data_IF_444713200173
#
_entry.id   IF_444713200173
#
_cell.length_a   1.000
_cell.length_b   1.000
_cell.length_c   1.000
_cell.angle_alpha   90.00
_cell.angle_beta   90.00
_cell.angle_gamma   90.00
#
_symmetry.space_group_name_H-M   'P 1'
#
loop_
_entity.id
_entity.type
_entity.pdbx_description
1 polymer ?
#
# COMPACT_ATOMS: atom_id res chain seq x y z
N UNK A 1 18.37 -2.42 23.23
CA UNK A 1 17.32 -2.93 22.28
C UNK A 1 17.38 -1.99 20.92
N UNK A 2 17.53 -2.53 19.55
CA UNK A 2 18.32 -2.01 18.47
C UNK A 2 17.44 -3.06 17.36
N UNK A 3 16.95 -1.83 16.45
CA UNK A 3 15.91 -1.90 15.57
C UNK A 3 16.52 -1.43 14.39
N UNK A 4 16.69 -2.66 13.54
CA UNK A 4 17.68 -2.72 12.40
C UNK A 4 17.11 -2.37 10.91
N UNK A 5 15.72 -2.84 10.58
CA UNK A 5 15.09 -2.42 9.93
C UNK A 5 13.28 -2.34 10.05
N UNK A 6 12.93 -2.24 9.50
CA UNK A 6 11.29 -2.47 9.10
C UNK A 6 11.70 -4.18 8.57
N UNK A 7 10.24 -4.60 9.18
CA UNK A 7 10.60 -6.34 8.41
C UNK A 7 9.19 -6.29 7.68
N UNK A 8 8.06 -5.54 7.73
CA UNK A 8 7.25 -5.20 7.15
C UNK A 8 6.42 -4.14 7.24
N UNK A 9 5.32 -3.83 6.44
CA UNK A 9 4.29 -3.39 6.76
C UNK A 9 2.51 -3.61 6.49
N UNK A 10 1.98 -3.57 7.67
CA UNK A 10 0.57 -4.52 7.65
C UNK A 10 -0.34 -3.64 7.38
N UNK A 11 -1.20 -4.17 6.23
CA UNK A 11 -2.05 -3.54 5.70
C UNK A 11 -3.23 -3.85 6.02
N UNK A 12 -4.85 -3.14 6.07
CA UNK A 12 -5.63 -3.59 6.24
C UNK A 12 -6.75 -3.56 5.27
N UNK A 13 -7.04 -4.37 4.18
CA UNK A 13 -7.93 -4.06 2.77
C UNK A 13 -9.34 -5.27 3.58
N UNK A 14 -10.22 -4.10 2.57
CA UNK A 14 -11.45 -4.72 2.47
C UNK A 14 -12.02 -5.48 1.61
N UNK A 15 -11.10 -5.64 0.10
CA UNK A 15 -11.68 -6.52 -1.17
C UNK A 15 -9.97 -7.22 -1.97
N UNK A 16 -10.15 -8.59 -0.93
CA UNK A 16 -8.78 -9.07 -1.30
C UNK A 16 -8.17 -9.31 -2.55
N UNK A 17 -9.20 -8.76 -4.14
CA UNK A 17 -8.45 -9.14 -5.39
C UNK A 17 -8.19 -7.52 -5.87
N UNK A 18 -9.08 -6.70 -5.37
CA UNK A 18 -8.53 -5.32 -5.43
C UNK A 18 -7.04 -4.88 -5.29
N UNK A 19 -6.98 -5.45 -3.40
CA UNK A 19 -5.78 -4.91 -2.91
C UNK A 19 -4.62 -5.72 -3.72
N UNK A 20 -4.73 -6.94 -3.92
CA UNK A 20 -3.61 -8.04 -4.77
C UNK A 20 -3.10 -7.38 -6.26
N UNK A 21 -4.68 -7.12 -7.26
CA UNK A 21 -3.83 -6.26 -8.47
C UNK A 21 -3.45 -4.83 -8.06
N UNK A 22 -3.79 -4.21 -7.54
CA UNK A 22 -3.35 -2.66 -7.63
C UNK A 22 -1.59 -2.94 -7.04
N UNK A 23 -1.46 -3.82 -5.68
CA UNK A 23 0.23 -4.16 -5.71
C UNK A 23 0.52 -4.58 -6.68
N UNK A 24 0.02 -5.51 -7.34
CA UNK A 24 1.16 -6.01 -8.51
C UNK A 24 1.46 -5.03 -9.78
N UNK A 25 0.42 -4.14 -9.41
CA UNK A 25 1.19 -2.43 -10.31
C UNK A 25 2.06 -2.04 -10.55
N UNK A 26 2.28 -2.06 -9.01
CA UNK A 26 3.90 -1.22 -8.32
C UNK A 26 4.52 -2.43 -8.35
N UNK A 27 5.01 -3.75 -8.61
CA UNK A 27 6.18 -4.37 -8.71
C UNK A 27 6.21 -5.56 -7.63
N UNK A 28 5.09 -5.45 -6.70
CA UNK A 28 4.81 -6.44 -5.83
C UNK A 28 4.36 -7.94 -6.30
N UNK A 29 4.99 -8.88 -5.45
CA UNK A 29 4.26 -10.40 -6.31
C UNK A 29 3.86 -10.98 -5.12
N UNK A 30 3.04 -12.11 -5.44
CA UNK A 30 2.48 -12.90 -4.33
C UNK A 30 3.30 -13.81 -3.90
N UNK A 31 3.72 -13.61 -2.38
CA UNK A 31 4.90 -14.83 -1.59
C UNK A 31 4.36 -15.78 -1.37
N UNK A 32 3.40 -15.61 -0.57
CA UNK A 32 2.37 -16.60 0.48
C UNK A 32 0.89 -16.25 0.46
N UNK A 33 -0.04 -16.90 0.94
CA UNK A 33 -1.13 -16.75 1.54
C UNK A 33 -1.03 -17.72 2.60
N UNK A 34 -1.54 -16.78 3.78
CA UNK A 34 -1.64 -17.78 5.06
C UNK A 34 -3.05 -18.44 5.04
N UNK A 35 -2.97 -19.75 5.53
CA UNK A 35 -4.52 -20.53 5.66
C UNK A 35 -4.94 -20.49 7.09
N UNK A 36 -4.10 -19.85 7.78
CA UNK A 36 -4.78 -20.06 9.32
C UNK A 36 -4.73 -18.45 9.90
N UNK A 37 -4.50 -17.48 8.83
CA UNK A 37 -5.13 -15.92 9.33
C UNK A 37 -5.86 -15.36 7.65
N UNK A 38 -5.88 -14.17 8.08
CA UNK A 38 -6.60 -13.38 6.77
C UNK A 38 -5.46 -12.60 6.05
N UNK A 39 -4.17 -13.08 6.41
CA UNK A 39 -3.21 -12.59 5.83
C UNK A 39 -2.44 -12.89 4.53
N UNK A 40 -2.07 -12.15 3.44
CA UNK A 40 -1.26 -12.17 2.33
C UNK A 40 0.07 -11.58 2.22
N UNK A 41 1.13 -12.49 1.89
CA UNK A 41 2.34 -11.60 2.03
C UNK A 41 2.59 -11.58 0.47
N UNK A 42 2.85 -9.98 0.24
CA UNK A 42 3.75 -9.84 -0.82
C UNK A 42 5.21 -9.22 -1.12
N UNK A 43 6.02 -9.48 -2.32
CA UNK A 43 7.35 -8.86 -1.81
C UNK A 43 7.76 -8.65 -3.00
N UNK A 44 8.44 -7.46 -2.92
CA UNK A 44 9.15 -6.89 -4.49
C UNK A 44 10.38 -7.47 -5.18
N UNK A 45 10.79 -7.35 -6.04
CA UNK A 45 12.31 -7.87 -6.04
C UNK A 45 13.40 -7.46 -5.49
N UNK A 46 12.99 -6.25 -4.73
CA UNK A 46 13.67 -5.74 -3.95
C UNK A 46 13.77 -5.63 -2.57
N UNK A 47 13.28 -6.69 -2.07
CA UNK A 47 12.75 -7.19 -0.60
C UNK A 47 12.02 -6.60 0.07
N UNK A 48 11.64 -5.87 -0.46
CA UNK A 48 9.89 -4.77 0.32
C UNK A 48 9.05 -5.27 0.25
N UNK A 49 8.49 -6.17 1.87
CA UNK A 49 7.55 -6.54 2.15
C UNK A 49 6.19 -6.06 2.81
N UNK A 50 5.26 -6.34 2.35
CA UNK A 50 3.84 -5.70 3.06
C UNK A 50 3.21 -7.05 3.03
N UNK A 51 2.30 -6.80 3.78
CA UNK A 51 1.10 -8.03 4.43
C UNK A 51 -0.26 -7.43 4.14
N UNK A 52 -0.72 -8.04 3.05
CA UNK A 52 -2.41 -7.63 3.43
C UNK A 52 -2.99 -8.22 3.76
N UNK A 53 -3.96 -7.38 5.09
CA UNK A 53 -4.72 -8.11 6.27
C UNK A 53 -6.50 -8.29 5.48
N UNK A 54 -6.73 -9.13 4.82
CA UNK A 54 -8.30 -9.19 4.57
C UNK A 54 -9.22 -8.99 5.45
N UNK A 55 -9.45 -8.64 6.38
CA UNK A 55 -10.37 -8.40 7.36
C UNK A 55 -11.33 -7.69 7.32
N UNK A 56 -10.10 -6.30 7.00
CA UNK A 56 -11.32 -4.55 6.97
C UNK A 56 -12.70 -4.97 6.27
N UNK A 57 -13.54 -3.99 7.09
CA UNK A 57 -14.93 -3.68 6.95
C UNK A 57 -14.86 -2.50 6.68
N UNK A 58 -15.50 -1.66 5.31
CA UNK A 58 -16.10 -0.61 5.37
C UNK A 58 -16.83 -0.07 5.73
N UNK A 59 -16.88 0.86 6.67
CA UNK A 59 -17.37 1.79 8.00
C UNK A 59 -17.75 3.18 7.47
N UNK A 60 -16.79 3.50 6.45
CA UNK A 60 -17.36 4.70 6.06
C UNK A 60 -17.17 4.89 4.40
N UNK A 61 -17.91 4.47 4.14
CA UNK A 61 -18.37 4.23 2.70
C UNK A 61 -17.60 4.75 1.69
N UNK A 62 -16.34 4.00 1.73
CA UNK A 62 -15.72 3.72 0.55
C UNK A 62 -14.35 4.87 1.25
N UNK A 63 -14.14 5.68 1.81
CA UNK A 63 -13.39 6.72 2.36
C UNK A 63 -12.48 6.38 3.70
N UNK A 64 -11.17 6.77 3.08
CA UNK A 64 -10.08 6.46 4.06
C UNK A 64 -10.26 7.36 5.05
N UNK A 65 -10.57 6.92 6.31
CA UNK A 65 -11.15 7.28 7.48
C UNK A 65 -9.80 8.57 8.16
N UNK A 66 -8.64 8.16 7.58
CA UNK A 66 -7.68 9.12 7.76
C UNK A 66 -6.67 10.25 7.16
N UNK A 67 -7.81 10.30 5.90
CA UNK A 67 -7.38 10.98 4.59
C UNK A 67 -8.20 11.68 4.32
N UNK A 68 -9.53 11.60 3.98
CA UNK A 68 -10.60 11.68 3.20
C UNK A 68 -12.00 12.52 4.07
N UNK A 69 -11.58 12.35 5.83
CA UNK A 69 -12.63 12.94 6.77
C UNK A 69 -12.05 14.24 7.32
N UNK A 70 -13.07 15.11 7.62
CA UNK A 70 -12.29 16.57 8.26
C UNK A 70 -11.89 16.15 9.64
N UNK A 71 -12.13 15.11 10.35
CA UNK A 71 -11.61 14.50 12.01
C UNK A 71 -10.75 13.99 11.48
N UNK A 72 -8.95 14.88 11.77
CA UNK A 72 -8.11 14.12 11.80
C UNK A 72 -7.96 12.76 12.73
N UNK A 73 -8.11 12.12 12.59
CA UNK A 73 -7.94 11.30 13.38
C UNK A 73 -6.25 10.10 13.28
N UNK A 74 -5.73 10.08 14.10
CA UNK A 74 -4.40 9.97 14.75
C UNK A 74 -4.01 8.25 14.04
N UNK A 75 -2.86 7.76 13.19
CA UNK A 75 -2.69 7.06 12.61
C UNK A 75 -1.68 6.85 11.22
N UNK A 76 -1.38 5.81 10.80
CA UNK A 76 -0.68 5.82 9.87
C UNK A 76 -1.08 6.13 8.47
N UNK A 77 -0.69 7.67 8.01
CA UNK A 77 -1.00 8.27 7.02
C UNK A 77 -1.21 7.92 5.49
N UNK A 78 0.58 7.46 5.75
CA UNK A 78 1.15 6.88 4.41
C UNK A 78 2.32 6.41 4.43
N UNK A 79 2.24 5.69 3.71
CA UNK A 79 4.12 4.87 3.01
C UNK A 79 4.79 5.50 2.38
N UNK A 80 5.97 6.16 2.36
CA UNK A 80 6.34 6.28 1.34
C UNK A 80 7.64 5.21 1.02
N UNK A 81 7.71 4.81 -0.54
CA UNK A 81 8.87 3.91 -1.15
C UNK A 81 9.39 4.76 -2.13
N UNK A 82 10.77 4.27 -1.90
CA UNK A 82 11.55 4.90 -2.70
C UNK A 82 11.66 3.87 -3.98
N UNK A 83 11.74 4.78 -5.01
CA UNK A 83 11.96 4.14 -6.17
C UNK A 83 13.02 5.12 -7.21
N UNK A 84 13.39 3.66 -8.78
CA UNK A 84 14.42 4.21 -9.13
C UNK A 84 13.73 5.41 -10.21
N UNK A 85 12.96 5.90 -9.85
CA UNK A 85 12.42 7.16 -11.31
C UNK A 85 11.07 7.15 -10.99
N UNK A 86 10.62 8.27 -10.51
CA UNK A 86 9.56 9.13 -10.26
C UNK A 86 9.02 9.09 -11.58
N UNK A 87 9.30 9.61 -12.92
CA UNK A 87 9.22 9.49 -14.18
C UNK A 87 8.06 7.92 -14.38
N UNK A 88 8.75 7.53 -14.25
CA UNK A 88 8.23 5.90 -14.76
C UNK A 88 7.11 5.18 -13.42
N UNK A 89 6.87 5.49 -12.62
CA UNK A 89 5.97 5.61 -11.96
C UNK A 89 4.86 5.82 -11.78
N UNK A 90 4.99 7.47 -12.21
CA UNK A 90 3.67 8.06 -13.16
C UNK A 90 3.41 7.89 -14.19
N UNK A 91 4.16 7.00 -15.41
CA UNK A 91 3.94 6.60 -16.20
C UNK A 91 2.68 5.14 -15.97
N UNK A 92 3.42 4.51 -15.41
CA UNK A 92 2.92 2.90 -14.80
C UNK A 92 1.10 3.11 -14.40
N UNK A 93 1.36 4.53 -13.29
CA UNK A 93 0.00 4.14 -12.70
C UNK A 93 -0.95 5.58 -13.82
N UNK A 94 -0.54 6.13 -14.22
CA UNK A 94 -1.35 6.50 -15.24
C UNK A 94 -2.05 5.39 -16.44
N UNK A 95 -1.40 4.67 -16.66
CA UNK A 95 -1.99 3.14 -17.95
C UNK A 95 -2.65 2.69 -16.97
N UNK A 96 -2.55 2.14 -15.68
CA UNK A 96 -4.09 1.85 -15.33
C UNK A 96 -4.91 2.24 -14.48
N UNK A 97 -5.29 3.44 -14.73
CA UNK A 97 -5.69 4.85 -14.32
C UNK A 97 -6.06 4.66 -12.78
N UNK A 98 -4.89 4.93 -12.15
CA UNK A 98 -4.25 5.35 -10.90
C UNK A 98 -4.12 6.60 -10.59
N UNK A 99 -5.37 7.42 -9.99
CA UNK A 99 -5.07 9.03 -10.11
C UNK A 99 -3.77 9.25 -8.87
N UNK A 100 -3.36 10.34 -9.22
CA UNK A 100 -2.11 10.80 -8.38
C UNK A 100 -2.88 11.69 -7.55
N UNK A 101 -3.14 11.70 -6.80
CA UNK A 101 -3.50 12.62 -5.43
C UNK A 101 -2.54 13.73 -4.88
N UNK A 102 -1.80 13.98 -4.88
CA UNK A 102 -0.55 15.11 -5.05
C UNK A 102 0.78 14.65 -5.68
N UNK A 103 1.38 15.52 -6.80
CA UNK A 103 2.28 15.62 -6.73
C UNK A 103 2.41 15.52 -8.27
N UNK A 104 4.22 15.25 -8.98
CA UNK A 104 5.65 15.32 -7.77
C UNK A 104 5.57 16.84 -7.20
N UNK A 105 6.10 16.49 -6.05
CA UNK A 105 7.01 17.72 -5.40
C UNK A 105 8.48 17.33 -4.90
N UNK A 106 8.91 17.67 -5.34
CA UNK A 106 10.56 17.92 -4.12
C UNK A 106 10.42 18.65 -3.28
N UNK A 107 10.83 18.32 -1.93
CA UNK A 107 10.95 18.73 -0.91
C UNK A 107 12.97 18.99 -1.26
N UNK A 108 12.95 20.98 -0.66
CA UNK A 108 14.16 21.55 -1.01
C UNK A 108 15.04 20.91 -0.04
#
# INVERSE_FOLDING_TARGET
MNISNIDHIGIRVTEKKAALDFYKILGFQLEQEVDFDAVIIMKNNSGVEINLINNGKDISDGKNILMDVPEKHPGFTHVAFSVESILHVMEVLEKNNIAISQGPVTFG
#
